data_IF_910220148882
#
_entry.id   IF_910220148882
#
_cell.length_a   1.000
_cell.length_b   1.000
_cell.length_c   1.000
_cell.angle_alpha   90.00
_cell.angle_beta   90.00
_cell.angle_gamma   90.00
#
_symmetry.space_group_name_H-M   'P 1'
#
loop_
_entity.id
_entity.type
_entity.pdbx_description
1 polymer ?
#
# COMPACT_ATOMS: atom_id res chain seq x y z
N UNK A 1 -16.40 1.80 -8.82
CA UNK A 1 -16.32 1.29 -7.44
C UNK A 1 -15.58 2.36 -7.04
N UNK A 2 -15.74 2.35 -5.55
CA UNK A 2 -15.27 3.13 -4.87
C UNK A 2 -13.41 2.69 -4.10
N UNK A 3 -12.51 3.48 -4.73
CA UNK A 3 -10.97 2.89 -4.58
C UNK A 3 -11.39 2.74 -2.84
N UNK A 4 -10.92 1.60 -2.49
CA UNK A 4 -10.51 1.46 -0.97
C UNK A 4 -9.19 1.83 -1.07
N UNK A 5 -8.49 2.66 -0.03
CA UNK A 5 -7.38 3.08 -0.21
C UNK A 5 -6.31 1.84 0.33
N UNK A 6 -5.42 2.24 -0.32
CA UNK A 6 -4.33 0.75 0.16
C UNK A 6 -3.66 1.43 1.59
N UNK A 7 -3.61 0.20 2.41
CA UNK A 7 -3.23 0.43 3.89
C UNK A 7 -1.92 0.03 3.68
N UNK A 8 -0.79 0.93 4.67
CA UNK A 8 0.32 0.55 5.09
C UNK A 8 0.50 0.52 6.40
N UNK A 9 1.80 -0.21 6.81
CA UNK A 9 1.62 -0.38 8.68
C UNK A 9 1.64 -1.39 9.03
N UNK A 10 1.82 -1.91 10.68
CA UNK A 10 1.80 -0.51 11.57
C UNK A 10 3.51 -0.10 11.36
N UNK A 11 3.64 0.95 11.13
CA UNK A 11 5.46 1.30 11.62
C UNK A 11 5.44 2.99 12.15
N UNK A 12 6.73 3.17 12.37
CA UNK A 12 7.04 4.47 13.21
C UNK A 12 6.41 5.33 12.74
N UNK A 13 6.93 6.75 13.46
CA UNK A 13 6.01 7.59 12.85
C UNK A 13 7.01 8.41 11.45
N UNK A 14 8.28 8.68 11.82
CA UNK A 14 9.41 8.80 10.81
C UNK A 14 9.10 7.96 9.81
N UNK A 15 8.89 6.79 9.87
CA UNK A 15 8.54 5.61 8.49
C UNK A 15 7.32 6.25 8.17
N UNK A 16 6.27 6.62 8.99
CA UNK A 16 5.62 7.14 8.20
C UNK A 16 5.42 7.96 7.81
N UNK A 17 5.94 9.39 7.98
CA UNK A 17 6.44 10.18 7.24
C UNK A 17 7.19 10.05 5.96
N UNK A 18 8.32 9.56 5.82
CA UNK A 18 8.90 9.00 4.66
C UNK A 18 8.40 8.45 3.76
N UNK A 19 7.61 7.42 3.80
CA UNK A 19 6.44 6.96 3.40
C UNK A 19 5.95 7.81 2.18
N UNK A 20 5.11 8.49 3.10
CA UNK A 20 4.14 9.59 3.22
C UNK A 20 4.54 10.77 1.95
N UNK A 21 5.72 11.11 2.06
CA UNK A 21 6.79 11.72 1.25
C UNK A 21 6.97 11.49 -0.09
N UNK A 22 7.48 9.69 -0.15
CA UNK A 22 7.87 9.07 -1.49
C UNK A 22 6.66 9.44 -2.08
N UNK A 23 5.30 9.05 -2.09
CA UNK A 23 3.76 8.98 -2.05
C UNK A 23 3.44 9.99 -2.69
N UNK A 24 3.26 11.36 -1.52
CA UNK A 24 3.30 12.93 -2.25
C UNK A 24 4.10 12.99 -3.52
N UNK A 25 5.56 12.63 -3.57
CA UNK A 25 5.98 13.14 -5.02
C UNK A 25 5.99 12.10 -5.69
N UNK A 26 5.36 11.52 -5.66
CA UNK A 26 4.67 9.86 -7.21
C UNK A 26 3.64 11.09 -7.23
N UNK A 27 2.41 11.89 -6.50
CA UNK A 27 1.25 12.30 -7.23
C UNK A 27 0.30 11.97 -6.37
N UNK A 28 0.53 11.06 -5.51
CA UNK A 28 -0.49 10.30 -4.94
C UNK A 28 -1.14 10.73 -3.49
N UNK A 29 -2.45 10.49 -3.16
CA UNK A 29 -2.99 10.76 -2.14
C UNK A 29 -2.62 10.18 -0.88
N UNK A 30 -2.46 11.00 0.03
CA UNK A 30 -2.57 10.45 1.55
C UNK A 30 -2.84 10.86 2.28
N UNK A 31 -3.33 9.86 3.76
CA UNK A 31 -3.54 10.26 5.06
C UNK A 31 -2.53 8.91 6.04
N UNK A 32 -2.19 9.55 7.21
CA UNK A 32 -1.43 9.15 8.19
C UNK A 32 -2.10 9.16 9.34
N UNK A 33 -2.59 7.44 9.87
CA UNK A 33 -3.28 7.77 11.16
C UNK A 33 -2.93 7.13 12.08
N UNK A 34 -2.62 7.37 13.57
CA UNK A 34 -2.04 6.58 15.37
C UNK A 34 -2.90 5.63 14.93
N UNK A 35 -2.79 4.08 15.12
CA UNK A 35 -3.21 2.87 15.63
C UNK A 35 -4.03 3.05 17.04
N UNK A 36 -4.72 2.81 17.52
CA UNK A 36 -5.64 3.05 18.37
C UNK A 36 -5.20 1.41 19.10
N UNK A 37 -4.75 0.60 18.35
CA UNK A 37 -4.72 -0.76 19.37
C UNK A 37 -3.01 -0.71 19.59
N UNK A 38 -2.36 0.28 19.37
CA UNK A 38 -0.81 -0.19 19.21
C UNK A 38 -0.05 1.14 19.49
N UNK A 39 -0.07 1.52 20.32
CA UNK A 39 0.86 2.73 21.13
C UNK A 39 1.94 3.26 20.25
N UNK A 40 2.20 4.54 19.80
CA UNK A 40 3.30 4.96 19.24
C UNK A 40 3.41 4.33 17.79
N UNK A 41 2.30 3.37 16.82
CA UNK A 41 2.80 3.22 15.70
C UNK A 41 1.22 3.44 14.71
N UNK A 42 1.55 4.15 13.42
CA UNK A 42 0.79 4.38 12.48
C UNK A 42 0.71 3.87 11.41
N UNK A 43 -0.18 3.84 10.51
CA UNK A 43 -0.67 3.54 9.29
C UNK A 43 -1.09 4.75 8.41
N UNK A 44 -0.57 4.10 7.03
CA UNK A 44 -0.48 5.03 5.84
C UNK A 44 -1.25 4.81 4.88
N UNK A 45 -2.36 5.87 4.63
CA UNK A 45 -3.29 5.20 3.60
C UNK A 45 -3.41 6.30 2.33
N UNK A 46 -2.99 4.80 1.17
CA UNK A 46 -2.81 6.02 -0.02
C UNK A 46 -3.51 5.90 -1.41
N UNK A 47 -4.32 6.52 -1.66
CA UNK A 47 -5.17 6.70 -3.03
C UNK A 47 -4.42 5.72 -4.49
N UNK A 48 -4.30 4.68 -4.66
CA UNK A 48 -3.22 4.61 -5.86
C UNK A 48 -4.65 4.04 -6.83
N UNK A 49 -3.89 4.54 -8.25
CA UNK A 49 -4.97 3.83 -9.25
C UNK A 49 -5.57 2.74 -8.76
N UNK A 50 -6.56 1.86 -9.70
CA UNK A 50 -6.99 0.48 -9.63
C UNK A 50 -6.24 0.12 -11.07
N UNK A 51 -5.26 -1.34 -10.77
CA UNK A 51 -4.30 -1.58 -11.70
C UNK A 51 -5.01 -1.87 -13.10
N UNK A 52 -5.73 -1.63 -13.41
CA UNK A 52 -6.38 -1.86 -14.73
C UNK A 52 -5.86 -3.16 -15.58
N UNK A 53 -4.63 -3.23 -15.37
CA UNK A 53 -4.07 -4.65 -16.20
C UNK A 53 -4.74 -5.62 -15.15
N UNK A 54 -5.02 -6.98 -15.85
CA UNK A 54 -4.97 -7.76 -15.16
C UNK A 54 -3.60 -8.70 -14.85
N UNK A 55 -3.10 -8.75 -14.05
CA UNK A 55 -2.15 -9.83 -13.46
C UNK A 55 -1.07 -10.87 -14.15
N UNK A 56 -0.90 -10.56 -15.51
CA UNK A 56 -0.52 -11.49 -16.27
C UNK A 56 0.82 -13.08 -15.59
N UNK A 57 0.21 -14.27 -15.44
CA UNK A 57 0.47 -15.12 -14.55
C UNK A 57 1.94 -15.72 -15.64
N UNK A 58 3.27 -15.39 -14.26
CA UNK A 58 4.24 -15.43 -15.24
C UNK A 58 4.36 -17.11 -15.57
N UNK A 59 5.98 -17.40 -16.21
CA UNK A 59 5.62 -18.88 -17.06
C UNK A 59 5.93 -19.49 -15.93
N UNK A 60 6.93 -18.90 -14.93
CA UNK A 60 7.46 -20.40 -13.55
C UNK A 60 6.09 -20.55 -12.70
N UNK A 61 5.29 -19.65 -13.08
CA UNK A 61 3.81 -19.80 -11.99
C UNK A 61 3.17 -20.74 -13.08
N UNK A 62 2.83 -20.81 -14.30
CA UNK A 62 2.26 -21.57 -14.54
C UNK A 62 2.59 -23.37 -14.66
N UNK A 63 3.68 -23.33 -14.67
CA UNK A 63 4.20 -24.73 -14.65
C UNK A 63 4.41 -25.38 -13.55
N UNK A 64 4.25 -24.86 -12.23
CA UNK A 64 3.50 -25.34 -11.14
C UNK A 64 2.37 -25.70 -10.48
N UNK A 65 1.48 -25.33 -11.31
CA UNK A 65 0.01 -26.00 -11.21
C UNK A 65 -0.05 -27.49 -11.98
N UNK A 66 0.74 -28.06 -12.80
CA UNK A 66 0.39 -28.94 -13.60
C UNK A 66 1.42 -29.95 -13.59
N UNK A 67 2.14 -29.59 -11.90
CA UNK A 67 2.87 -30.40 -11.63
C UNK A 67 2.24 -31.09 -10.13
#
# INVERSE_FOLDING_TARGET
MKNTPFKQGPMSRTDAENISNLYKKKGHEVVIAESMDLDGTYYVYVDLPELKQEPKPSRTFQQRIWE
#
